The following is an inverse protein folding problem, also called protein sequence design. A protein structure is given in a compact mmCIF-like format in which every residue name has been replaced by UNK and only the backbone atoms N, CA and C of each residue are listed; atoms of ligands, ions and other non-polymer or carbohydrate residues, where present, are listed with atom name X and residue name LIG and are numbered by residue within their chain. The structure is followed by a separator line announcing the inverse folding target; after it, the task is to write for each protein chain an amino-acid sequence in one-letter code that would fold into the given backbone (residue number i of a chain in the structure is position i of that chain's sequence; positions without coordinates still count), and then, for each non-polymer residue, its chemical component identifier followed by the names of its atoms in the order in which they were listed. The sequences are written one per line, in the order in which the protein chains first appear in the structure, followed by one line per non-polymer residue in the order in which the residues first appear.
data_IF_408046945919
#
_entry.id   IF_408046945919
#
_cell.length_a   1.000
_cell.length_b   1.000
_cell.length_c   1.000
_cell.angle_alpha   90.00
_cell.angle_beta   90.00
_cell.angle_gamma   90.00
#
_symmetry.space_group_name_H-M   'P 1'
#
loop_
_entity.id
_entity.type
_entity.pdbx_description
1 polymer ?
#
# COMPACT_ATOMS: atom_id res chain seq x y z
N UNK A 1 -29.20 -10.30 62.42
CA UNK A 1 -29.63 -11.04 61.12
C UNK A 1 -29.86 -10.14 59.94
N UNK A 2 -28.05 -10.43 59.05
CA UNK A 2 -27.72 -9.91 57.89
C UNK A 2 -27.16 -10.97 57.59
N UNK A 3 -28.40 -11.19 55.87
CA UNK A 3 -28.38 -12.11 55.04
C UNK A 3 -27.02 -11.96 53.78
N UNK A 4 -26.53 -13.22 53.97
CA UNK A 4 -25.75 -13.95 52.66
C UNK A 4 -25.46 -13.24 51.36
N UNK A 5 -24.47 -12.61 51.39
CA UNK A 5 -23.46 -13.02 49.94
C UNK A 5 -23.78 -14.10 49.19
N UNK A 6 -24.22 -14.18 47.67
CA UNK A 6 -24.32 -14.82 47.14
C UNK A 6 -23.47 -14.70 45.94
N UNK A 7 -22.36 -15.74 45.73
CA UNK A 7 -21.58 -15.69 43.85
C UNK A 7 -22.44 -16.57 43.35
N UNK A 8 -22.61 -15.59 42.33
CA UNK A 8 -22.86 -16.73 40.94
C UNK A 8 -21.55 -16.81 40.16
N UNK A 9 -21.46 -18.06 39.58
CA UNK A 9 -20.08 -18.45 39.03
C UNK A 9 -21.05 -18.82 37.99
N UNK A 10 -21.08 -18.27 36.37
CA UNK A 10 -21.93 -18.78 35.15
C UNK A 10 -20.63 -18.83 33.61
N UNK A 11 -20.52 -20.13 33.43
CA UNK A 11 -20.14 -20.01 32.18
C UNK A 11 -20.44 -21.87 31.91
N UNK A 12 -20.87 -22.36 30.52
CA UNK A 12 -21.13 -21.46 29.09
C UNK A 12 -22.38 -22.00 28.50
N UNK A 13 -22.24 -21.25 27.04
CA UNK A 13 -23.39 -21.44 26.62
C UNK A 13 -22.54 -22.04 25.05
N UNK A 14 -22.78 -22.78 24.88
CA UNK A 14 -22.72 -23.55 23.68
C UNK A 14 -23.84 -23.55 22.47
N UNK A 15 -23.85 -22.98 21.33
CA UNK A 15 -24.06 -23.51 20.56
C UNK A 15 -23.32 -23.11 19.17
N UNK A 16 -23.59 -24.63 18.70
CA UNK A 16 -22.87 -24.75 17.26
C UNK A 16 -24.52 -24.95 16.54
N UNK A 17 -23.98 -24.30 15.57
CA UNK A 17 -24.82 -24.52 14.32
C UNK A 17 -24.06 -24.11 12.85
N UNK A 18 -23.71 -25.02 11.98
CA UNK A 18 -23.47 -24.92 10.65
C UNK A 18 -24.02 -24.03 9.84
N UNK A 19 -23.04 -22.92 9.28
CA UNK A 19 -22.91 -23.54 7.95
C UNK A 19 -21.85 -21.97 7.34
N UNK A 20 -20.86 -22.26 7.07
CA UNK A 20 -20.04 -21.54 5.97
C UNK A 20 -20.07 -19.51 6.38
N UNK A 21 -18.86 -19.39 7.11
CA UNK A 21 -18.53 -18.00 7.32
C UNK A 21 -16.96 -17.83 7.46
N UNK A 22 -16.23 -17.13 6.81
CA UNK A 22 -14.84 -16.60 6.78
C UNK A 22 -14.15 -16.19 8.02
N UNK A 23 -13.00 -17.14 7.88
CA UNK A 23 -12.51 -17.71 9.24
C UNK A 23 -12.14 -16.00 9.62
N UNK A 24 -12.48 -15.81 10.75
CA UNK A 24 -12.08 -14.52 12.08
C UNK A 24 -10.87 -14.92 12.36
N UNK A 25 -9.99 -14.24 12.05
CA UNK A 25 -8.51 -14.54 13.06
C UNK A 25 -9.14 -12.89 13.87
N UNK A 26 -8.79 -13.96 15.38
CA UNK A 26 -8.97 -13.18 16.57
C UNK A 26 -8.04 -11.78 17.00
N UNK A 27 -7.65 -11.01 16.83
CA UNK A 27 -6.51 -9.81 16.97
C UNK A 27 -6.01 -9.83 18.09
N UNK A 28 -4.62 -10.05 18.24
CA UNK A 28 -3.95 -10.02 19.54
C UNK A 28 -3.45 -8.75 19.52
N UNK A 29 -3.88 -8.09 20.55
CA UNK A 29 -3.40 -6.83 20.60
C UNK A 29 -1.67 -6.83 20.79
N UNK A 30 -1.40 -5.64 19.84
CA UNK A 30 -0.36 -5.35 19.33
C UNK A 30 -0.14 -4.17 20.74
N UNK A 31 0.79 -4.43 21.99
CA UNK A 31 0.95 -3.54 22.98
C UNK A 31 2.00 -2.48 22.64
N UNK A 32 1.39 -1.18 22.48
CA UNK A 32 2.13 -0.29 21.47
C UNK A 32 2.66 0.64 23.39
N UNK A 33 3.65 -0.21 24.06
CA UNK A 33 4.38 -0.17 24.70
C UNK A 33 5.63 -0.61 24.96
N UNK A 34 6.83 0.34 24.14
CA UNK A 34 8.27 -0.23 23.86
C UNK A 34 8.95 -0.70 25.35
N UNK A 35 9.14 -1.40 25.85
CA UNK A 35 9.63 -1.87 26.74
C UNK A 35 10.37 -3.52 26.59
N UNK A 36 11.31 -3.90 26.41
CA UNK A 36 12.01 -4.89 26.56
C UNK A 36 11.88 -5.52 27.63
N UNK A 37 11.16 -6.46 28.22
CA UNK A 37 10.55 -7.20 29.09
C UNK A 37 11.82 -8.88 29.42
N UNK A 38 11.96 -9.19 29.88
CA UNK A 38 13.28 -9.97 30.53
C UNK A 38 11.36 -11.39 30.37
N UNK A 39 12.70 -12.57 30.41
CA UNK A 39 12.08 -13.85 31.00
C UNK A 39 11.08 -13.88 31.82
N UNK A 40 10.82 -13.05 33.15
CA UNK A 40 10.39 -13.28 33.96
C UNK A 40 9.45 -11.76 34.15
N UNK A 41 9.39 -10.72 33.26
CA UNK A 41 8.87 -9.50 33.52
C UNK A 41 8.86 -8.38 34.46
N UNK A 42 10.05 -8.32 34.21
CA UNK A 42 10.79 -7.17 35.29
C UNK A 42 11.23 -6.20 34.28
N UNK A 43 11.39 -4.79 34.56
CA UNK A 43 12.00 -4.15 33.82
C UNK A 43 13.07 -3.48 34.45
N UNK A 44 14.04 -4.49 33.79
CA UNK A 44 15.43 -3.81 34.32
C UNK A 44 15.88 -2.21 33.22
N UNK A 45 16.57 -1.92 34.45
CA UNK A 45 16.92 -0.59 34.46
C UNK A 45 18.46 -0.52 34.42
N UNK A 46 19.44 -0.39 33.68
CA UNK A 46 20.81 0.44 33.25
C UNK A 46 21.98 -0.90 32.98
N UNK A 47 22.24 -0.21 31.96
CA UNK A 47 23.50 -1.13 31.76
C UNK A 47 23.97 -1.56 30.58
N UNK A 48 24.03 -1.40 29.21
CA UNK A 48 25.47 -0.78 28.71
C UNK A 48 25.71 -2.44 27.93
N UNK A 49 25.40 -2.69 26.56
CA UNK A 49 26.33 -4.19 26.06
C UNK A 49 26.90 -3.46 24.84
N UNK A 50 28.62 -3.99 25.53
CA UNK A 50 29.92 -3.37 24.29
C UNK A 50 29.81 -4.99 23.61
N UNK A 51 29.73 -4.10 21.92
CA UNK A 51 29.84 -4.78 21.33
C UNK A 51 31.45 -5.26 20.55
N UNK A 52 32.07 -5.78 21.40
CA UNK A 52 33.68 -6.23 20.71
C UNK A 52 34.24 -7.65 21.71
N UNK A 53 33.75 -9.03 21.21
CA UNK A 53 34.19 -10.26 20.92
C UNK A 53 33.00 -11.03 19.80
N UNK A 54 33.73 -11.90 18.56
CA UNK A 54 33.54 -12.82 18.28
C UNK A 54 33.36 -12.65 16.77
N UNK A 55 34.72 -12.74 16.56
CA UNK A 55 35.01 -13.20 14.88
C UNK A 55 36.54 -13.25 14.50
N UNK A 56 37.61 -13.96 14.73
CA UNK A 56 38.54 -14.69 14.26
C UNK A 56 38.70 -16.09 14.14
N UNK A 57 38.70 -17.20 13.24
CA UNK A 57 39.89 -17.93 13.52
C UNK A 57 38.57 -19.13 12.19
N UNK A 58 39.99 -18.59 10.75
CA UNK A 58 39.73 -19.14 9.92
C UNK A 58 40.20 -18.72 8.06
N UNK A 59 41.56 -18.82 8.42
CA UNK A 59 42.29 -18.93 7.15
C UNK A 59 43.46 -19.68 7.37
N UNK A 60 43.17 -20.93 6.68
CA UNK A 60 44.11 -21.33 5.83
C UNK A 60 44.00 -21.51 4.23
N UNK A 61 45.03 -21.04 3.92
CA UNK A 61 45.37 -21.72 2.22
C UNK A 61 45.67 -22.89 1.72
N UNK A 62 44.83 -22.72 0.58
CA UNK A 62 45.94 -24.39 0.04
C UNK A 62 46.96 -23.52 -1.34
N UNK A 63 47.97 -24.44 -0.93
CA UNK A 63 49.12 -24.15 -2.17
C UNK A 63 48.70 -24.84 -3.63
N UNK A 64 49.11 -24.57 -4.34
CA UNK A 64 49.32 -24.48 -5.63
C UNK A 64 48.88 -26.27 -6.29
N UNK A 65 48.68 -25.88 -7.69
CA UNK A 65 49.00 -26.38 -8.70
C UNK A 65 48.56 -25.62 -10.20
N UNK A 66 49.51 -24.72 -11.17
CA UNK A 66 49.07 -24.90 -12.23
C UNK A 66 49.11 -25.78 -13.29
N UNK A 67 47.64 -26.43 -14.09
CA UNK A 67 48.03 -27.12 -15.34
C UNK A 67 48.25 -26.41 -16.51
N UNK A 68 49.26 -26.27 -17.39
CA UNK A 68 49.43 -25.38 -18.91
C UNK A 68 48.46 -25.99 -20.23
N UNK A 69 47.70 -27.02 -19.87
CA UNK A 69 47.28 -27.21 -21.06
C UNK A 69 45.30 -27.27 -21.41
N UNK A 70 44.71 -26.40 -20.44
CA UNK A 70 43.35 -26.23 -20.85
C UNK A 70 43.52 -25.01 -22.54
N UNK A 71 42.92 -25.99 -23.59
CA UNK A 71 42.09 -25.99 -25.00
C UNK A 71 41.28 -24.29 -24.76
N UNK A 72 41.30 -23.49 -25.65
CA UNK A 72 40.15 -22.61 -25.72
C UNK A 72 38.63 -23.53 -25.98
N UNK A 73 37.58 -23.04 -25.11
CA UNK A 73 36.16 -23.42 -25.22
C UNK A 73 35.73 -21.90 -25.60
N UNK A 74 34.97 -22.31 -27.29
CA UNK A 74 33.73 -21.19 -27.37
C UNK A 74 33.35 -20.38 -26.76
N UNK A 75 33.39 -19.31 -27.69
CA UNK A 75 32.79 -17.86 -27.29
C UNK A 75 31.19 -18.26 -26.93
N UNK A 76 30.91 -18.42 -25.33
CA UNK A 76 29.57 -18.39 -24.84
C UNK A 76 29.15 -16.77 -25.62
N UNK A 77 28.32 -16.84 -26.30
CA UNK A 77 27.02 -15.87 -26.43
C UNK A 77 26.58 -15.27 -25.18
N UNK A 78 26.87 -14.55 -24.67
CA UNK A 78 26.26 -13.96 -23.19
C UNK A 78 24.86 -13.42 -23.82
N UNK A 79 23.88 -14.27 -24.09
CA UNK A 79 22.14 -14.26 -23.73
C UNK A 79 22.18 -12.58 -22.69
N UNK A 80 22.05 -11.54 -23.51
CA UNK A 80 21.45 -10.66 -22.54
C UNK A 80 20.66 -11.12 -22.40
N UNK A 81 20.48 -10.85 -20.59
CA UNK A 81 19.65 -11.19 -19.97
C UNK A 81 18.12 -9.52 -20.04
N UNK A 82 17.06 -10.22 -21.05
CA UNK A 82 16.00 -9.35 -21.20
C UNK A 82 16.25 -8.61 -20.04
N UNK A 83 16.42 -7.80 -19.39
CA UNK A 83 16.06 -6.59 -18.49
C UNK A 83 14.79 -6.72 -18.80
N UNK A 84 13.70 -7.18 -18.03
CA UNK A 84 12.28 -6.82 -17.91
C UNK A 84 12.18 -5.40 -17.67
N UNK A 85 10.95 -4.81 -18.15
CA UNK A 85 11.00 -3.19 -17.73
C UNK A 85 10.41 -2.73 -16.43
N UNK A 86 11.42 -2.39 -15.47
CA UNK A 86 11.32 -2.42 -14.46
C UNK A 86 9.75 -1.56 -14.01
N UNK A 87 9.09 -1.92 -14.19
CA UNK A 87 8.06 -1.80 -13.26
C UNK A 87 7.44 -0.90 -12.38
N UNK A 88 6.47 0.33 -12.67
CA UNK A 88 6.12 1.60 -11.65
C UNK A 88 5.39 1.66 -10.69
N UNK A 89 5.60 1.23 -9.52
CA UNK A 89 3.78 0.95 -8.69
C UNK A 89 3.10 2.57 -8.16
N UNK A 90 1.98 3.32 -8.21
CA UNK A 90 2.08 4.40 -8.06
C UNK A 90 0.84 4.13 -6.67
N UNK A 91 0.65 4.97 -6.06
CA UNK A 91 -0.09 4.65 -5.42
C UNK A 91 -0.66 6.00 -4.77
N UNK A 92 -2.27 6.51 -4.82
CA UNK A 92 -2.80 7.57 -4.47
C UNK A 92 -4.35 6.97 -3.80
N UNK A 93 -4.82 7.92 -2.79
CA UNK A 93 -6.26 7.70 -2.71
C UNK A 93 -7.19 8.80 -2.84
N UNK A 94 -8.85 8.59 -3.56
CA UNK A 94 -9.47 9.74 -3.61
C UNK A 94 -9.80 9.72 -2.00
N UNK A 95 -9.76 11.35 -1.34
CA UNK A 95 -9.78 11.30 -0.30
C UNK A 95 -8.65 11.27 0.34
N UNK A 96 -7.50 11.22 0.22
CA UNK A 96 -5.84 11.37 0.84
C UNK A 96 -5.70 12.29 1.64
N UNK A 97 -7.11 13.34 2.13
CA UNK A 97 -6.99 14.02 3.13
C UNK A 97 -7.96 13.65 4.54
N UNK A 98 -8.83 12.83 3.90
CA UNK A 98 -10.09 12.78 5.47
C UNK A 98 -10.56 10.99 5.52
N UNK A 99 -9.58 10.83 6.31
CA UNK A 99 -9.65 9.47 7.10
C UNK A 99 -10.01 9.96 8.42
N UNK A 100 -10.66 10.70 8.43
CA UNK A 100 -11.75 11.21 9.84
C UNK A 100 -12.91 10.55 9.90
N UNK A 101 -13.48 10.11 11.02
CA UNK A 101 -14.74 9.47 11.24
C UNK A 101 -15.91 10.42 11.57
N UNK A 102 -15.83 11.54 11.10
CA UNK A 102 -16.36 13.23 11.76
C UNK A 102 -17.69 12.97 10.74
N UNK A 103 -18.22 12.37 10.55
CA UNK A 103 -19.46 12.22 9.44
C UNK A 103 -20.15 13.44 9.70
N UNK A 104 -21.02 13.75 10.68
CA UNK A 104 -21.93 14.90 10.94
C UNK A 104 -20.82 16.20 10.62
N UNK A 105 -19.97 16.47 10.31
CA UNK A 105 -18.84 17.50 9.93
C UNK A 105 -18.50 17.31 8.72
N UNK A 106 -19.23 16.42 7.60
CA UNK A 106 -18.82 16.71 6.20
C UNK A 106 -17.57 15.16 6.00
N UNK A 107 -17.34 14.45 6.60
CA UNK A 107 -16.74 13.33 6.77
C UNK A 107 -17.52 12.19 5.92
N UNK A 108 -16.65 11.80 4.86
CA UNK A 108 -17.45 10.99 3.54
C UNK A 108 -17.68 9.39 4.60
N UNK A 109 -18.24 8.67 3.65
CA UNK A 109 -18.69 7.26 4.61
C UNK A 109 -17.54 5.83 4.11
N UNK A 110 -16.99 6.23 2.63
CA UNK A 110 -15.86 5.71 2.01
C UNK A 110 -14.49 6.03 1.88
N UNK A 111 -13.57 5.47 1.95
CA UNK A 111 -12.28 5.61 2.01
C UNK A 111 -11.51 4.50 0.75
N UNK A 112 -11.12 5.41 -0.23
CA UNK A 112 -10.38 4.71 -1.47
C UNK A 112 -9.18 4.85 -1.40
N UNK A 113 -8.62 4.03 -1.87
CA UNK A 113 -6.84 3.70 -2.17
C UNK A 113 -6.40 2.70 -3.26
N UNK A 114 -5.98 3.22 -4.35
CA UNK A 114 -5.75 2.95 -5.58
C UNK A 114 -4.22 2.80 -6.18
N UNK A 115 -3.87 1.48 -6.60
CA UNK A 115 -2.44 1.54 -7.04
C UNK A 115 -2.42 1.25 -8.63
N UNK A 116 -1.63 2.15 -9.64
CA UNK A 116 -1.34 1.63 -10.58
C UNK A 116 -0.29 1.57 -11.45
N UNK A 117 -0.05 0.37 -11.84
CA UNK A 117 1.07 -0.63 -12.11
C UNK A 117 1.36 -0.22 -13.80
N UNK A 118 2.32 0.55 -13.91
CA UNK A 118 2.84 0.71 -15.42
C UNK A 118 4.56 0.10 -15.88
N UNK A 119 4.77 -0.40 -17.33
CA UNK A 119 6.13 -0.31 -17.12
C UNK A 119 6.35 0.42 -18.06
N UNK A 120 5.58 1.65 -18.71
CA UNK A 120 5.90 2.96 -19.64
C UNK A 120 5.38 4.06 -18.83
N UNK A 121 6.03 4.39 -17.01
CA UNK A 121 5.86 5.46 -16.77
C UNK A 121 5.52 7.21 -17.26
N UNK A 122 6.74 7.28 -18.47
CA UNK A 122 6.65 8.43 -19.00
C UNK A 122 5.71 8.56 -19.90
N UNK A 123 5.70 7.83 -20.25
CA UNK A 123 4.16 7.64 -21.90
C UNK A 123 3.12 8.21 -20.90
N UNK A 124 2.47 7.29 -19.87
CA UNK A 124 1.59 7.69 -18.89
C UNK A 124 1.58 9.29 -18.21
N UNK A 125 2.91 10.03 -17.96
CA UNK A 125 2.77 11.05 -17.88
C UNK A 125 2.93 12.34 -19.22
N UNK A 126 3.11 11.46 -20.09
CA UNK A 126 2.67 12.46 -21.22
C UNK A 126 1.36 12.53 -21.64
N UNK A 127 0.83 11.49 -21.86
CA UNK A 127 -0.53 11.41 -21.96
C UNK A 127 -1.60 12.43 -21.24
N UNK A 128 -1.32 12.44 -19.90
CA UNK A 128 -1.52 13.48 -18.92
C UNK A 128 -0.75 14.84 -19.28
N UNK A 129 -0.07 15.46 -19.78
CA UNK A 129 0.26 16.01 -19.78
C UNK A 129 -0.27 16.94 -21.39
N UNK A 130 -0.70 15.95 -22.49
CA UNK A 130 -0.78 16.24 -23.55
C UNK A 130 -2.86 16.36 -23.60
N UNK A 131 -3.19 15.78 -22.38
CA UNK A 131 -4.84 16.37 -22.43
C UNK A 131 -4.72 17.21 -21.37
N UNK A 132 -3.43 17.80 -20.83
CA UNK A 132 -3.68 19.45 -20.18
C UNK A 132 -3.54 20.17 -21.27
N UNK A 133 -2.67 20.02 -22.38
CA UNK A 133 -2.51 21.06 -23.32
C UNK A 133 -3.67 21.11 -24.32
N UNK A 134 -3.57 20.13 -24.82
CA UNK A 134 -5.40 19.93 -25.98
C UNK A 134 -6.18 20.53 -25.62
N UNK A 135 -6.41 20.58 -23.84
CA UNK A 135 -7.70 21.38 -23.48
C UNK A 135 -7.33 23.02 -22.65
N UNK A 136 -6.26 23.51 -23.09
CA UNK A 136 -5.97 24.47 -22.88
C UNK A 136 -5.87 24.84 -20.83
N UNK A 137 -5.43 23.79 -20.66
CA UNK A 137 -5.57 24.38 -19.29
C UNK A 137 -4.44 24.44 -18.68
N UNK A 138 -3.90 25.36 -17.50
CA UNK A 138 -2.34 25.92 -17.24
C UNK A 138 -1.39 24.65 -16.95
N UNK A 139 -0.17 24.88 -17.05
CA UNK A 139 0.93 23.49 -17.20
C UNK A 139 0.93 23.39 -14.97
N UNK A 140 0.35 23.70 -14.48
CA UNK A 140 0.43 23.56 -13.15
C UNK A 140 -1.28 22.96 -12.56
N UNK A 141 -2.30 22.98 -13.67
CA UNK A 141 -3.26 22.16 -13.50
C UNK A 141 -3.43 21.01 -12.74
N UNK A 142 -4.00 20.36 -11.72
CA UNK A 142 -3.56 19.33 -11.06
C UNK A 142 -5.01 18.42 -11.12
N UNK A 143 -4.92 16.84 -12.56
CA UNK A 143 -5.82 16.28 -12.28
C UNK A 143 -6.40 15.40 -10.82
N UNK A 144 -7.41 16.00 -10.34
CA UNK A 144 -8.10 15.18 -9.47
C UNK A 144 -9.51 15.14 -9.61
N UNK A 145 -10.15 14.06 -9.25
CA UNK A 145 -11.66 13.78 -9.74
C UNK A 145 -12.92 14.94 -9.08
N UNK A 146 -12.30 15.67 -7.98
CA UNK A 146 -12.84 17.17 -7.58
C UNK A 146 -12.49 18.28 -8.81
N UNK A 147 -11.51 18.14 -9.24
CA UNK A 147 -10.90 18.74 -9.77
C UNK A 147 -11.43 19.07 -11.58
N UNK A 148 -12.07 17.50 -11.86
CA UNK A 148 -12.61 17.04 -13.23
C UNK A 148 -14.48 17.77 -13.24
N UNK A 149 -14.61 18.85 -12.83
CA UNK A 149 -15.78 18.78 -13.01
C UNK A 149 -16.86 19.21 -13.61
N UNK A 150 -16.08 19.46 -15.17
CA UNK A 150 -16.87 19.55 -16.73
C UNK A 150 -16.94 18.29 -17.01
N UNK A 151 -17.88 17.82 -17.69
CA UNK A 151 -18.64 16.27 -18.08
C UNK A 151 -17.26 16.00 -19.78
N UNK A 152 -17.16 16.83 -20.43
CA UNK A 152 -16.25 17.31 -21.32
C UNK A 152 -14.89 16.88 -20.93
N UNK A 153 -14.36 17.45 -20.21
CA UNK A 153 -12.55 17.36 -19.92
C UNK A 153 -12.55 15.72 -18.78
N UNK A 154 -13.88 15.21 -18.26
CA UNK A 154 -13.72 14.02 -17.48
C UNK A 154 -13.82 13.01 -18.75
N UNK A 155 -14.54 12.96 -19.64
CA UNK A 155 -15.11 12.22 -20.89
C UNK A 155 -13.21 11.83 -21.39
N UNK A 156 -12.39 12.97 -21.40
CA UNK A 156 -11.57 13.47 -22.40
C UNK A 156 -10.34 12.78 -21.81
N UNK A 157 -9.99 12.70 -20.48
CA UNK A 157 -9.27 12.21 -19.62
C UNK A 157 -9.54 10.76 -19.77
N UNK A 158 -10.72 10.26 -18.94
CA UNK A 158 -11.10 8.89 -18.65
C UNK A 158 -10.99 7.77 -20.25
N UNK A 159 -10.94 8.96 -21.19
CA UNK A 159 -11.23 8.20 -22.79
C UNK A 159 -9.33 7.94 -22.95
N UNK A 160 -8.64 8.91 -22.82
CA UNK A 160 -7.48 8.94 -22.93
C UNK A 160 -7.08 8.02 -21.77
N UNK A 161 -6.99 7.81 -20.65
CA UNK A 161 -7.09 6.58 -19.65
C UNK A 161 -7.00 5.38 -20.09
N UNK A 162 -8.00 4.86 -20.50
CA UNK A 162 -8.80 3.73 -20.82
C UNK A 162 -7.79 3.25 -21.67
N UNK A 163 -7.20 4.04 -23.34
CA UNK A 163 -6.55 3.93 -24.31
C UNK A 163 -5.05 3.12 -23.43
N UNK A 164 -4.93 3.59 -22.53
CA UNK A 164 -2.94 3.42 -22.25
C UNK A 164 -2.60 2.24 -21.48
N UNK A 165 -1.58 1.83 -21.64
CA UNK A 165 -0.93 0.62 -20.81
C UNK A 165 -0.94 0.63 -19.03
N UNK A 166 -1.84 0.13 -18.55
CA UNK A 166 -1.57 0.00 -16.64
C UNK A 166 -2.45 -0.98 -16.30
N UNK A 167 -2.32 -1.46 -15.12
CA UNK A 167 -3.27 -1.91 -14.48
C UNK A 167 -3.53 -1.21 -13.03
N UNK A 168 -4.42 -1.98 -12.39
CA UNK A 168 -4.83 -1.23 -11.21
C UNK A 168 -5.29 -2.13 -10.43
N UNK A 169 -5.21 -2.00 -8.86
CA UNK A 169 -5.60 -3.07 -7.74
C UNK A 169 -6.06 -1.27 -6.92
N UNK A 170 -7.11 -1.87 -5.84
CA UNK A 170 -7.85 -1.26 -5.13
C UNK A 170 -8.28 -1.76 -3.33
N UNK A 171 -8.35 -1.23 -2.87
CA UNK A 171 -9.10 -1.06 -1.31
C UNK A 171 -10.13 0.22 -1.22
N UNK A 172 -11.33 -0.47 -1.23
CA UNK A 172 -12.56 0.28 -0.74
C UNK A 172 -13.02 0.15 0.72
N UNK A 173 -13.04 1.33 1.45
CA UNK A 173 -12.79 1.12 3.09
C UNK A 173 -14.68 1.66 3.21
N UNK A 174 -15.51 0.95 3.83
CA UNK A 174 -16.81 1.22 4.37
C UNK A 174 -16.58 1.93 5.99
N UNK A 175 -15.89 3.18 6.09
CA UNK A 175 -15.56 3.84 7.16
C UNK A 175 -16.72 3.74 8.57
N UNK A 176 -17.76 3.29 8.01
CA UNK A 176 -19.05 3.05 8.94
C UNK A 176 -19.42 1.62 9.28
N UNK A 177 -18.34 0.45 9.33
CA UNK A 177 -18.37 -0.91 9.16
C UNK A 177 -16.93 -1.08 9.75
N UNK A 178 -16.25 -0.56 9.87
CA UNK A 178 -14.62 -0.53 10.53
C UNK A 178 -15.10 -0.41 12.23
N UNK A 179 -14.30 -1.50 12.85
CA UNK A 179 -14.30 -1.98 14.89
C UNK A 179 -13.86 -0.43 15.02
N UNK A 180 -13.82 -0.29 16.16
CA UNK A 180 -13.32 0.83 17.14
C UNK A 180 -12.22 1.37 16.95
N UNK A 181 -11.17 -0.02 16.87
CA UNK A 181 -10.12 0.30 17.15
C UNK A 181 -9.43 1.63 15.28
N UNK A 182 -9.74 1.41 14.47
CA UNK A 182 -9.63 2.18 13.45
C UNK A 182 -10.31 3.54 13.76
N UNK A 183 -11.36 3.99 14.10
CA UNK A 183 -11.82 5.14 14.69
C UNK A 183 -10.93 5.90 15.52
N UNK A 184 -10.19 5.27 16.42
CA UNK A 184 -9.34 5.86 17.43
C UNK A 184 -7.38 5.91 16.57
N UNK A 185 -6.94 5.38 15.55
CA UNK A 185 -6.19 5.27 15.14
C UNK A 185 -5.71 6.86 14.73
N UNK A 186 -4.11 6.83 14.51
CA UNK A 186 -3.57 8.05 14.19
C UNK A 186 -3.76 8.01 12.47
N UNK A 187 -3.85 9.39 12.22
CA UNK A 187 -4.18 9.17 10.51
C UNK A 187 -3.62 8.82 9.66
N UNK A 188 -1.93 9.25 10.32
CA UNK A 188 -0.99 8.06 9.17
C UNK A 188 -1.03 6.91 9.28
N UNK A 189 -1.18 6.85 10.26
CA UNK A 189 -1.26 4.68 10.82
C UNK A 189 -2.65 4.46 10.37
N UNK A 190 -3.70 4.69 9.76
CA UNK A 190 -5.07 4.29 9.22
C UNK A 190 -5.12 4.20 7.65
N UNK A 191 -4.20 5.58 7.33
CA UNK A 191 -3.37 5.60 5.62
C UNK A 191 -2.80 4.38 5.61
N UNK A 192 -1.67 4.12 6.28
CA UNK A 192 -0.60 2.94 6.17
C UNK A 192 -1.15 1.60 6.15
N UNK A 193 -2.07 1.48 7.09
CA UNK A 193 -2.85 0.46 7.35
C UNK A 193 -3.25 -0.35 6.10
N UNK A 194 -4.10 0.89 5.30
CA UNK A 194 -4.87 0.32 3.72
C UNK A 194 -3.79 0.56 2.70
N UNK A 195 -3.04 1.12 2.88
CA UNK A 195 -1.75 0.92 1.97
C UNK A 195 -1.05 -0.24 1.83
N UNK A 196 -0.88 -0.90 3.14
CA UNK A 196 -0.41 -2.13 3.53
C UNK A 196 -1.15 -3.16 3.03
N UNK A 197 -2.43 -3.06 3.10
CA UNK A 197 -3.15 -3.78 2.73
C UNK A 197 -3.59 -4.26 1.19
N UNK A 198 -3.33 -3.01 0.47
CA UNK A 198 -3.29 -2.65 -1.35
C UNK A 198 -2.06 -3.46 -1.58
N UNK A 199 -1.03 -3.36 -1.15
CA UNK A 199 0.51 -3.90 -1.50
C UNK A 199 0.33 -5.59 -1.16
N UNK A 200 -0.49 -5.93 -0.69
CA UNK A 200 -0.95 -7.03 -0.39
C UNK A 200 -1.76 -8.00 -1.47
N UNK A 201 -2.52 -7.30 -1.65
CA UNK A 201 -3.22 -7.85 -3.98
C UNK A 201 -2.24 -7.75 -4.56
N UNK A 202 -1.00 -6.81 -4.63
CA UNK A 202 -0.46 -6.63 -5.68
C UNK A 202 0.50 -8.18 -5.78
N UNK A 203 0.57 -9.05 -6.88
CA UNK A 203 1.68 -10.08 -7.16
C UNK A 203 2.92 -10.03 -6.74
N UNK A 204 3.44 -10.58 -6.26
CA UNK A 204 5.31 -10.72 -5.43
C UNK A 204 5.68 -10.46 -6.84
N UNK A 205 5.65 -10.93 -8.29
CA UNK A 205 6.21 -10.62 -9.14
C UNK A 205 6.06 -9.40 -9.80
N UNK A 206 4.95 -9.11 -9.88
CA UNK A 206 5.12 -7.12 -10.00
C UNK A 206 5.49 -6.69 -8.96
N UNK A 207 6.10 -6.84 -7.61
CA UNK A 207 6.39 -5.96 -7.28
C UNK A 207 7.79 -5.85 -6.90
N UNK A 208 8.18 -7.31 -7.44
CA UNK A 208 10.00 -7.09 -7.36
C UNK A 208 10.71 -6.60 -8.66
N UNK A 209 11.98 -5.62 -7.92
CA UNK A 209 12.42 -4.66 -8.88
C UNK A 209 11.87 -3.35 -9.03
N UNK A 210 10.46 -3.26 -8.26
CA UNK A 210 9.69 -1.92 -9.02
C UNK A 210 10.02 -0.92 -8.30
N UNK A 211 9.57 0.33 -8.69
CA UNK A 211 9.61 1.45 -7.90
C UNK A 211 7.94 2.09 -7.12
N UNK A 212 8.37 1.86 -6.23
CA UNK A 212 6.90 2.26 -5.57
C UNK A 212 7.26 3.82 -4.84
N UNK A 213 5.56 4.13 -5.45
CA UNK A 213 5.62 5.82 -5.57
C UNK A 213 4.27 6.26 -4.74
N UNK A 214 4.00 7.03 -3.55
CA UNK A 214 3.68 6.80 -2.61
C UNK A 214 3.16 8.82 -2.66
N UNK A 215 1.51 9.09 -2.72
CA UNK A 215 1.08 10.31 -2.54
C UNK A 215 1.80 10.47 -0.77
N UNK A 216 2.28 12.14 -0.69
CA UNK A 216 2.82 12.76 -0.31
C UNK A 216 1.65 12.68 1.06
N UNK A 217 1.41 12.21 2.25
CA UNK A 217 0.70 12.14 3.22
C UNK A 217 1.46 13.02 4.91
N UNK A 218 1.12 13.97 4.98
CA UNK A 218 2.14 14.60 6.14
C UNK A 218 3.86 15.14 5.39
N UNK A 219 4.53 14.61 6.33
CA UNK A 219 5.74 14.23 6.01
C UNK A 219 6.39 13.13 5.35
N UNK A 220 6.83 13.39 4.63
CA UNK A 220 7.43 12.05 3.42
C UNK A 220 8.68 11.28 4.51
N UNK A 221 9.08 12.15 4.93
CA UNK A 221 10.39 11.29 5.68
C UNK A 221 9.95 10.48 6.61
N UNK A 222 8.40 11.04 7.53
CA UNK A 222 8.09 10.15 8.33
C UNK A 222 7.15 9.00 7.89
N UNK A 223 6.20 9.35 6.68
CA UNK A 223 5.60 8.47 6.12
C UNK A 223 6.56 7.26 5.10
N UNK A 224 7.86 7.52 4.87
CA UNK A 224 8.35 6.06 4.35
C UNK A 224 8.88 5.31 5.16
N UNK A 225 9.10 5.83 6.79
CA UNK A 225 9.70 5.05 7.62
C UNK A 225 8.66 4.41 8.39
N UNK A 226 7.36 4.90 8.68
CA UNK A 226 6.80 4.65 9.31
C UNK A 226 5.91 3.56 8.15
N UNK A 227 5.85 3.53 7.19
CA UNK A 227 5.61 2.37 6.11
C UNK A 227 6.70 1.49 5.93
N UNK A 228 7.49 1.05 6.20
CA UNK A 228 8.48 0.46 6.16
C UNK A 228 8.37 -0.39 7.80
N UNK A 229 7.79 0.42 8.77
CA UNK A 229 7.54 -0.66 10.15
C UNK A 229 6.22 -0.98 9.92
N UNK A 230 5.03 -0.67 9.18
CA UNK A 230 3.88 -1.12 9.13
C UNK A 230 4.16 -2.71 8.39
N UNK A 231 4.80 -2.53 6.77
CA UNK A 231 4.87 -3.41 6.37
C UNK A 231 6.12 -4.91 6.96
N UNK A 232 7.08 -4.21 7.79
CA UNK A 232 7.55 -5.33 8.64
C UNK A 232 6.76 -6.15 9.81
N UNK A 233 6.29 -5.33 10.59
CA UNK A 233 5.17 -5.52 11.60
C UNK A 233 3.91 -6.47 10.98
N UNK A 234 3.72 -6.38 9.58
CA UNK A 234 2.61 -7.11 9.03
C UNK A 234 3.18 -8.31 8.49
N UNK A 235 4.55 -8.56 8.23
CA UNK A 235 5.53 -9.55 7.43
C UNK A 235 5.10 -9.65 6.08
N UNK A 236 5.04 -8.08 5.42
CA UNK A 236 4.97 -7.92 3.99
C UNK A 236 6.77 -8.04 3.44
N UNK A 237 7.18 -8.98 2.67
CA UNK A 237 8.31 -9.01 2.21
C UNK A 237 8.82 -7.46 1.43
N UNK A 238 9.55 -7.13 1.45
CA UNK A 238 10.32 -5.55 0.23
C UNK A 238 10.56 -5.87 -0.69
N UNK A 239 10.04 -6.13 -1.40
CA UNK A 239 10.19 -6.61 -2.86
C UNK A 239 10.43 -5.44 -3.67
N UNK A 240 10.06 -4.11 -3.62
CA UNK A 240 10.23 -2.53 -4.05
C UNK A 240 12.09 -2.57 -4.06
N UNK A 241 12.38 -1.85 -5.23
CA UNK A 241 13.62 -1.75 -5.56
C UNK A 241 14.13 -0.76 -4.68
N UNK A 242 12.85 0.16 -5.10
CA UNK A 242 13.06 2.10 -4.44
C UNK A 242 11.66 2.42 -4.06
N UNK A 243 11.28 2.92 -2.87
CA UNK A 243 10.41 3.88 -2.45
C UNK A 243 10.78 5.26 -2.99
N UNK A 244 9.36 5.89 -3.32
CA UNK A 244 9.43 7.23 -3.21
C UNK A 244 8.48 7.95 -2.74
N UNK A 245 8.56 8.87 -2.47
CA UNK A 245 7.15 9.89 -1.73
C UNK A 245 7.38 11.44 -2.50
N UNK A 246 6.03 11.43 -2.65
CA UNK A 246 5.96 12.61 -3.84
C UNK A 246 4.39 13.48 -3.60
N UNK A 247 4.45 14.96 -3.93
CA UNK A 247 3.06 15.65 -4.05
C UNK A 247 2.57 14.87 -5.56
N UNK A 248 1.41 14.85 -5.56
CA UNK A 248 0.41 14.73 -6.15
C UNK A 248 0.87 16.30 -7.51
N UNK A 249 0.74 17.26 -7.16
CA UNK A 249 0.74 18.43 -8.45
C UNK A 249 2.15 18.01 -9.12
N UNK A 250 3.24 17.62 -8.09
CA UNK A 250 4.78 17.30 -9.07
C UNK A 250 4.77 15.85 -9.61
N UNK A 251 3.69 15.30 -9.52
CA UNK A 251 4.09 13.74 -10.02
C UNK A 251 2.81 12.95 -10.72
N UNK A 252 2.51 13.11 -11.93
CA UNK A 252 1.49 12.57 -12.52
C UNK A 252 0.56 11.33 -12.53
N UNK A 253 1.57 10.40 -12.02
CA UNK A 253 1.32 8.83 -12.25
C UNK A 253 0.44 9.10 -10.80
N UNK A 254 0.54 9.72 -9.82
CA UNK A 254 -0.26 9.86 -8.47
C UNK A 254 -1.47 10.74 -9.09
N UNK A 255 -1.52 11.67 -9.84
CA UNK A 255 -2.87 11.94 -10.35
C UNK A 255 -3.88 10.91 -11.20
N UNK A 256 -3.01 9.89 -11.98
CA UNK A 256 -3.78 9.09 -12.13
C UNK A 256 -4.13 8.08 -11.16
N UNK A 257 -3.50 7.57 -10.31
CA UNK A 257 -4.35 6.90 -9.64
C UNK A 257 -5.32 7.50 -8.18
N UNK A 258 -4.86 9.09 -8.45
CA UNK A 258 -6.28 9.37 -7.97
C UNK A 258 -7.63 9.70 -8.59
N UNK A 259 -7.49 9.67 -9.56
CA UNK A 259 -8.82 9.50 -10.55
C UNK A 259 -9.11 8.56 -10.42
N UNK A 260 -8.16 7.34 -10.58
CA UNK A 260 -8.81 6.12 -10.63
C UNK A 260 -9.52 5.34 -9.41
N UNK A 261 -8.95 5.98 -7.67
CA UNK A 261 -10.13 5.84 -6.80
C UNK A 261 -10.72 6.66 -6.71
N UNK A 262 -10.92 7.86 -7.16
CA UNK A 262 -12.19 8.63 -7.81
C UNK A 262 -13.27 8.13 -8.46
N UNK A 263 -13.05 7.53 -9.26
CA UNK A 263 -13.89 6.77 -10.26
C UNK A 263 -14.68 5.74 -9.41
N UNK A 264 -13.70 4.64 -8.72
CA UNK A 264 -14.10 4.02 -7.65
C UNK A 264 -15.37 4.27 -6.71
N UNK A 265 -14.64 5.27 -6.19
CA UNK A 265 -15.48 6.11 -5.49
C UNK A 265 -16.61 6.66 -5.45
N UNK A 266 -16.98 7.42 -6.45
CA UNK A 266 -18.40 7.68 -6.81
C UNK A 266 -19.39 6.73 -7.83
N UNK A 267 -18.67 5.47 -7.81
CA UNK A 267 -19.48 4.29 -8.19
C UNK A 267 -20.31 3.57 -6.87
N UNK A 268 -19.48 3.93 -6.15
CA UNK A 268 -20.11 3.55 -4.52
C UNK A 268 -20.34 4.29 -3.75
N UNK A 269 -20.37 5.38 -3.31
CA UNK A 269 -21.10 6.40 -3.01
C UNK A 269 -22.14 7.50 -3.62
N UNK A 270 -22.12 6.85 -5.06
CA UNK A 270 -23.74 8.02 -5.53
C UNK A 270 -23.64 6.91 -6.76
N UNK A 271 -23.93 5.62 -6.91
CA UNK A 271 -24.37 4.79 -8.54
C UNK A 271 -23.90 5.09 -9.47
N UNK A 272 -22.75 6.99 -9.50
CA UNK A 272 -22.51 7.25 -10.87
C UNK A 272 -21.23 6.30 -11.34
N UNK A 273 -21.07 5.45 -12.45
CA UNK A 273 -20.01 4.68 -12.68
C UNK A 273 -19.60 5.40 -14.10
N UNK A 274 -20.13 6.66 -14.94
CA UNK A 274 -19.75 6.96 -16.10
C UNK A 274 -18.22 7.23 -15.84
N UNK A 275 -17.23 7.63 -15.14
CA UNK A 275 -15.92 7.22 -15.10
C UNK A 275 -15.10 6.09 -14.69
N UNK A 276 -16.35 5.18 -13.92
CA UNK A 276 -15.16 4.12 -13.66
C UNK A 276 -15.40 2.73 -14.92
N UNK A 277 -15.86 3.00 -15.96
CA UNK A 277 -16.41 2.05 -17.42
C UNK A 277 -15.48 2.29 -17.58
N UNK A 278 -14.70 3.26 -17.88
CA UNK A 278 -13.73 3.67 -19.03
C UNK A 278 -12.14 2.70 -18.63
N UNK A 279 -12.09 2.42 -16.72
CA UNK A 279 -10.92 2.07 -16.12
C UNK A 279 -11.38 0.70 -15.54
N UNK A 280 -12.71 0.02 -15.87
CA UNK A 280 -12.61 -1.22 -15.16
C UNK A 280 -12.23 -1.85 -16.05
N UNK A 281 -11.77 -1.87 -17.49
CA UNK A 281 -11.13 -3.17 -18.03
C UNK A 281 -9.05 -2.98 -17.49
N UNK A 282 -9.43 -2.02 -16.84
CA UNK A 282 -7.59 -2.10 -16.11
C UNK A 282 -7.52 -2.99 -15.05
N UNK A 283 -8.89 -3.11 -13.96
CA UNK A 283 -8.95 -3.24 -12.81
C UNK A 283 -8.44 -5.17 -12.77
N UNK A 284 -7.42 -5.23 -11.71
CA UNK A 284 -6.97 -6.68 -11.74
C UNK A 284 -7.79 -7.23 -10.38
N UNK A 285 -7.81 -6.52 -9.55
CA UNK A 285 -8.47 -7.03 -7.61
C UNK A 285 -8.98 -5.52 -7.05
N UNK A 286 -10.33 -5.85 -6.71
CA UNK A 286 -10.76 -4.79 -5.99
C UNK A 286 -11.48 -5.33 -4.56
N UNK A 287 -10.62 -4.63 -3.50
CA UNK A 287 -10.66 -5.58 -2.01
C UNK A 287 -11.74 -4.28 -1.75
N UNK A 288 -12.95 -5.04 -1.15
CA UNK A 288 -14.07 -4.28 -0.50
C UNK A 288 -13.47 -4.27 1.09
N UNK A 289 -13.16 -3.99 2.15
CA UNK A 289 -12.85 -3.60 3.33
C UNK A 289 -14.34 -3.80 4.24
N UNK A 290 -15.13 -4.20 4.90
CA UNK A 290 -15.43 -4.60 5.69
C UNK A 290 -15.15 -4.75 6.82
N UNK A 291 -15.35 -4.59 8.26
CA UNK A 291 -14.92 -5.18 9.43
C UNK A 291 -15.47 -6.36 10.13
#
# INVERSE_FOLDING_TARGET
MAGLMARSTGSPIIVSVLTGMVCVRTWRAIDWTGGCLDHEGRKDGRRGCDLRALRASCLREPSRLRDPNAFPISHSVISRSEELPMLTLTFAGDESGDVSFAFGKGASRYFVVAAIATAEPDALRQLLADVRQASGLPAEYEFSFNALSSAPLRERVFTALAGADFEVWAVVVDKTALPDPFKVMRRLDFYLYFVTELIRLIPADKREGATLILDEFGSATTQRTELRRFMAARNIPRHFKRIVVRRSRSEPLIQVADLVAGAILRRDAKGEADAYDYVEKKLRQVLEFCG
#
